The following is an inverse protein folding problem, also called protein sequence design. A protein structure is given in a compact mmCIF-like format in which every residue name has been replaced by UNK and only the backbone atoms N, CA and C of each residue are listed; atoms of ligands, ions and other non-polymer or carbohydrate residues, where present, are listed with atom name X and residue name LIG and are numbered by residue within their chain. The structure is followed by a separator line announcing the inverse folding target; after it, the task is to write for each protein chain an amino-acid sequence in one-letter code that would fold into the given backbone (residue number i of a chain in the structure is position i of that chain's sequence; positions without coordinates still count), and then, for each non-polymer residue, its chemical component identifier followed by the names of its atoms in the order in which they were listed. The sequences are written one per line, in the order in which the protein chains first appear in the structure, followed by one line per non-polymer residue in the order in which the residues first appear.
data_IF_046779870639
#
_entry.id   IF_046779870639
#
_cell.length_a   1.000
_cell.length_b   1.000
_cell.length_c   1.000
_cell.angle_alpha   90.00
_cell.angle_beta   90.00
_cell.angle_gamma   90.00
#
_symmetry.space_group_name_H-M   'P 1'
#
loop_
_entity.id
_entity.type
_entity.pdbx_description
1 polymer ?
#
# COMPACT_ATOMS: atom_id res chain seq x y z
N UNK A 1 23.51 -11.84 -7.14
CA UNK A 1 24.78 -12.54 -6.71
C UNK A 1 24.14 -14.10 -5.55
N UNK A 2 24.60 -15.09 -6.47
CA UNK A 2 24.52 -16.44 -6.32
C UNK A 2 25.43 -16.80 -4.77
N UNK A 3 24.09 -17.33 -3.93
CA UNK A 3 24.94 -17.90 -2.80
C UNK A 3 25.04 -19.40 -2.79
N UNK A 4 26.62 -19.46 -2.40
CA UNK A 4 26.28 -21.02 -2.64
C UNK A 4 26.79 -21.61 -0.98
N UNK A 5 26.04 -22.69 -0.74
CA UNK A 5 25.98 -23.77 -0.06
C UNK A 5 27.14 -24.72 0.52
N UNK A 6 27.70 -24.95 1.53
CA UNK A 6 29.14 -25.77 1.43
C UNK A 6 28.43 -26.85 1.64
N UNK A 7 29.17 -28.00 1.18
CA UNK A 7 28.34 -28.97 1.22
C UNK A 7 29.56 -29.86 2.29
N UNK A 8 28.43 -31.31 2.95
CA UNK A 8 29.06 -31.90 4.15
C UNK A 8 29.32 -33.02 2.97
N UNK A 9 30.42 -33.47 3.70
CA UNK A 9 31.28 -34.71 3.02
C UNK A 9 30.81 -35.86 3.99
N UNK A 10 31.08 -36.56 3.08
CA UNK A 10 30.64 -38.61 3.70
C UNK A 10 31.69 -38.57 4.45
N UNK A 11 32.29 -38.81 5.27
CA UNK A 11 33.32 -40.00 5.96
C UNK A 11 33.29 -41.20 6.08
N UNK A 12 34.22 -41.93 5.43
CA UNK A 12 33.60 -43.27 5.18
C UNK A 12 34.33 -44.16 6.70
N UNK A 13 33.25 -45.00 6.22
CA UNK A 13 33.62 -46.82 7.73
C UNK A 13 35.27 -46.48 7.97
N UNK A 14 35.43 -47.71 9.58
CA UNK A 14 36.62 -47.93 9.24
C UNK A 14 36.18 -49.17 10.77
N UNK A 15 36.41 -50.15 10.48
CA UNK A 15 36.35 -51.93 11.06
C UNK A 15 36.66 -51.89 12.48
N UNK A 16 36.07 -52.28 12.65
CA UNK A 16 35.83 -53.31 14.48
C UNK A 16 37.40 -54.40 14.51
N UNK A 17 37.82 -54.24 15.48
CA UNK A 17 38.10 -55.41 16.28
C UNK A 17 38.15 -56.31 17.32
N UNK A 18 38.64 -57.55 17.90
CA UNK A 18 37.25 -58.32 18.60
C UNK A 18 37.39 -58.86 19.91
N UNK A 19 36.60 -58.97 20.39
CA UNK A 19 36.47 -60.01 21.76
C UNK A 19 37.75 -60.34 22.91
N UNK A 20 37.44 -60.47 24.20
CA UNK A 20 37.87 -61.08 24.52
C UNK A 20 36.84 -61.91 25.65
N UNK A 21 36.77 -62.89 26.02
CA UNK A 21 36.00 -63.48 27.30
C UNK A 21 37.04 -63.47 28.07
N UNK A 22 36.59 -62.70 29.95
CA UNK A 22 36.65 -63.87 30.58
C UNK A 22 35.70 -64.02 31.73
N UNK A 23 34.97 -64.77 32.22
CA UNK A 23 33.96 -65.19 33.34
C UNK A 23 34.48 -64.91 34.49
N UNK A 24 33.65 -64.09 35.45
CA UNK A 24 33.46 -64.75 36.94
C UNK A 24 32.02 -64.96 37.81
N UNK A 25 31.82 -66.20 37.58
CA UNK A 25 30.68 -67.11 38.50
C UNK A 25 30.47 -66.18 40.16
N UNK A 26 28.97 -65.68 39.91
CA UNK A 26 28.96 -65.87 41.20
C UNK A 26 27.61 -66.63 41.08
N UNK A 27 27.38 -67.90 42.09
CA UNK A 27 26.19 -68.60 42.08
C UNK A 27 24.92 -67.94 43.21
N UNK A 28 23.83 -67.56 43.39
CA UNK A 28 22.67 -67.63 44.01
C UNK A 28 21.92 -67.55 43.40
N UNK A 29 20.86 -68.96 43.27
CA UNK A 29 20.00 -69.09 42.79
C UNK A 29 18.87 -68.59 42.86
N UNK A 30 17.54 -68.38 41.63
CA UNK A 30 16.42 -67.82 42.03
C UNK A 30 16.22 -68.65 40.84
N UNK A 31 15.13 -69.27 40.55
CA UNK A 31 14.65 -69.85 39.86
C UNK A 31 13.39 -69.26 38.76
N UNK A 32 14.32 -69.15 37.64
CA UNK A 32 13.17 -67.99 36.48
C UNK A 32 12.46 -68.65 36.19
N UNK A 33 11.06 -67.66 36.56
CA UNK A 33 9.99 -67.95 35.54
C UNK A 33 10.22 -68.42 34.08
N UNK A 34 9.68 -69.13 32.92
CA UNK A 34 9.87 -69.02 31.62
C UNK A 34 8.79 -68.22 31.04
N UNK A 35 8.40 -67.52 31.60
CA UNK A 35 6.69 -67.03 31.06
C UNK A 35 7.20 -65.44 30.54
N UNK A 36 7.67 -64.94 31.75
CA UNK A 36 7.77 -63.58 31.16
C UNK A 36 8.26 -63.04 29.76
N UNK A 37 7.58 -62.77 29.00
CA UNK A 37 7.83 -61.73 27.65
C UNK A 37 8.08 -60.76 27.93
N UNK A 38 9.01 -60.69 26.84
CA UNK A 38 10.04 -59.02 27.20
C UNK A 38 9.00 -58.23 26.83
N UNK A 39 8.39 -57.12 27.90
CA UNK A 39 7.57 -55.91 28.20
C UNK A 39 8.84 -55.11 27.55
N UNK A 40 8.34 -54.97 26.18
CA UNK A 40 8.89 -53.52 25.48
C UNK A 40 8.83 -52.51 26.45
N UNK A 41 10.05 -52.16 26.73
CA UNK A 41 10.19 -50.79 27.63
C UNK A 41 9.84 -50.08 27.18
N UNK A 42 8.68 -49.39 27.21
CA UNK A 42 8.35 -48.27 26.73
C UNK A 42 8.80 -46.78 27.50
N UNK A 43 8.82 -46.07 26.52
CA UNK A 43 9.74 -44.75 26.58
C UNK A 43 8.74 -43.67 28.19
N UNK A 44 9.65 -43.75 29.20
CA UNK A 44 8.98 -42.96 30.49
C UNK A 44 7.91 -41.95 29.39
N UNK A 45 6.87 -41.50 30.89
CA UNK A 45 5.78 -40.51 30.33
C UNK A 45 6.88 -39.19 30.00
N UNK A 46 7.77 -38.97 31.41
CA UNK A 46 8.63 -37.74 31.05
C UNK A 46 9.42 -37.55 29.73
N UNK A 47 10.42 -39.12 29.38
CA UNK A 47 10.88 -38.93 28.22
C UNK A 47 10.10 -38.75 26.47
N UNK A 48 8.59 -39.00 27.16
CA UNK A 48 7.91 -39.03 25.81
C UNK A 48 7.48 -37.32 25.65
N UNK A 49 7.06 -36.78 26.99
CA UNK A 49 6.54 -35.19 27.05
C UNK A 49 7.76 -34.59 26.85
N UNK A 50 9.47 -35.05 27.01
CA UNK A 50 10.43 -34.15 26.45
C UNK A 50 10.74 -34.27 24.85
N UNK A 51 10.47 -35.33 24.23
CA UNK A 51 10.59 -35.45 23.13
C UNK A 51 9.23 -34.70 22.30
N UNK A 52 8.32 -34.40 22.63
CA UNK A 52 7.07 -33.63 22.24
C UNK A 52 7.34 -31.51 22.59
N UNK A 53 8.09 -32.02 23.29
CA UNK A 53 8.19 -30.45 23.46
C UNK A 53 9.42 -29.10 22.65
N UNK A 54 9.93 -30.46 22.24
CA UNK A 54 11.07 -29.41 21.16
C UNK A 54 10.40 -30.02 19.60
N UNK A 55 9.61 -30.19 19.38
CA UNK A 55 8.86 -30.12 17.89
C UNK A 55 7.77 -29.32 18.28
N UNK A 56 7.17 -29.12 19.32
CA UNK A 56 6.07 -28.07 19.96
C UNK A 56 6.90 -26.44 19.90
N UNK A 57 7.76 -26.26 20.60
CA UNK A 57 8.26 -25.23 20.41
C UNK A 57 9.28 -24.42 19.14
N UNK A 58 9.38 -25.61 18.05
CA UNK A 58 9.72 -25.34 17.02
C UNK A 58 8.57 -24.94 15.84
N UNK A 59 7.44 -25.97 16.34
CA UNK A 59 6.56 -25.06 15.57
C UNK A 59 5.81 -23.86 15.94
N UNK A 60 5.48 -23.56 17.09
CA UNK A 60 5.24 -22.32 17.72
C UNK A 60 6.19 -21.39 17.36
N UNK A 61 7.56 -21.48 17.36
CA UNK A 61 8.53 -19.96 16.90
C UNK A 61 8.62 -19.80 15.42
N UNK A 62 8.39 -21.17 15.05
CA UNK A 62 8.00 -21.35 13.28
C UNK A 62 6.62 -20.38 12.93
N UNK A 63 5.39 -20.35 13.73
CA UNK A 63 4.39 -19.98 13.35
C UNK A 63 4.24 -18.07 13.87
N UNK A 64 5.42 -17.80 15.19
CA UNK A 64 5.28 -16.41 15.36
C UNK A 64 6.34 -15.69 14.24
N UNK A 65 7.51 -16.65 13.64
CA UNK A 65 7.94 -15.98 12.57
C UNK A 65 7.35 -15.53 11.48
N UNK A 66 6.59 -16.60 10.86
CA UNK A 66 5.96 -16.28 9.84
C UNK A 66 4.42 -15.22 9.52
N UNK A 67 3.64 -15.58 11.12
CA UNK A 67 2.93 -14.32 11.75
C UNK A 67 3.53 -12.74 11.42
N UNK A 68 4.89 -12.77 11.69
CA UNK A 68 5.91 -11.32 12.12
C UNK A 68 5.82 -11.25 10.51
N UNK A 69 6.48 -11.75 9.49
CA UNK A 69 6.92 -11.71 8.46
C UNK A 69 6.00 -11.25 7.47
N UNK A 70 4.66 -12.11 7.45
CA UNK A 70 3.40 -11.53 7.03
C UNK A 70 2.78 -10.57 7.34
N UNK A 71 2.78 -10.00 8.41
CA UNK A 71 2.52 -8.50 8.92
C UNK A 71 3.68 -7.70 8.04
N UNK A 72 4.39 -7.60 7.85
CA UNK A 72 5.44 -7.32 7.29
C UNK A 72 5.44 -7.03 5.85
N UNK A 73 5.20 -7.92 5.37
CA UNK A 73 4.85 -8.30 3.72
C UNK A 73 3.42 -7.52 3.83
N UNK A 74 2.71 -7.70 4.75
CA UNK A 74 1.25 -7.04 3.98
C UNK A 74 1.44 -5.37 4.36
N UNK A 75 2.22 -4.75 5.20
CA UNK A 75 2.32 -3.36 5.07
C UNK A 75 2.96 -3.02 3.95
N UNK A 76 3.72 -3.77 3.22
CA UNK A 76 4.78 -3.37 1.95
C UNK A 76 3.43 -3.60 0.84
N UNK A 77 2.82 -4.72 0.28
CA UNK A 77 2.27 -4.67 -0.31
C UNK A 77 0.88 -3.54 -0.29
N UNK A 78 0.55 -3.49 0.69
CA UNK A 78 -0.78 -2.14 1.05
C UNK A 78 -0.42 -0.61 0.34
N UNK A 79 0.70 -0.57 0.81
CA UNK A 79 1.60 0.50 0.67
C UNK A 79 2.02 0.66 -0.99
N UNK A 80 2.70 -0.25 -1.57
CA UNK A 80 2.32 -0.41 -3.28
C UNK A 80 1.54 0.10 -3.48
N UNK A 81 0.07 -0.73 -2.95
CA UNK A 81 -1.28 -0.47 -4.17
C UNK A 81 -1.63 0.91 -3.68
N UNK A 82 -1.61 1.34 -2.53
CA UNK A 82 -1.98 2.76 -1.94
C UNK A 82 -0.74 3.76 -3.18
N UNK A 83 0.06 3.66 -3.05
CA UNK A 83 1.01 4.46 -4.01
C UNK A 83 1.08 4.09 -5.14
N UNK A 84 0.44 3.50 -6.58
CA UNK A 84 0.03 3.27 -7.30
C UNK A 84 -1.60 4.11 -7.60
N UNK A 85 -1.95 3.43 -6.59
CA UNK A 85 -3.47 4.21 -7.23
C UNK A 85 -3.49 5.72 -6.76
N UNK A 86 -2.81 6.12 -5.70
CA UNK A 86 -2.68 7.47 -5.75
C UNK A 86 -2.04 8.05 -7.13
N UNK A 87 -0.79 7.66 -7.44
CA UNK A 87 -0.22 7.95 -9.04
C UNK A 87 -1.46 7.83 -10.14
N UNK A 88 -2.57 6.94 -10.00
CA UNK A 88 -3.28 7.11 -11.34
C UNK A 88 -4.15 8.62 -10.45
N UNK A 89 -4.54 8.57 -9.74
CA UNK A 89 -5.43 9.62 -9.36
C UNK A 89 -4.66 11.33 -9.56
N UNK A 90 -3.58 11.05 -9.34
CA UNK A 90 -2.35 12.49 -9.41
C UNK A 90 -1.99 12.67 -11.27
N UNK A 91 -2.40 11.29 -11.91
CA UNK A 91 -2.08 11.35 -13.26
C UNK A 91 -3.14 12.13 -13.71
N UNK A 92 -4.64 12.56 -13.50
CA UNK A 92 -5.72 13.27 -13.76
C UNK A 92 -5.40 14.80 -13.38
N UNK A 93 -5.40 14.51 -12.03
CA UNK A 93 -5.38 15.78 -11.20
C UNK A 93 -3.99 16.94 -12.29
N UNK A 94 -3.03 16.26 -12.53
CA UNK A 94 -1.75 16.84 -13.27
C UNK A 94 -2.53 17.61 -14.90
N UNK A 95 -3.34 16.45 -15.32
CA UNK A 95 -4.02 17.05 -16.70
C UNK A 95 -5.17 18.02 -16.93
N UNK A 96 -5.82 17.67 -15.65
CA UNK A 96 -6.89 18.79 -14.86
C UNK A 96 -6.18 20.58 -14.58
N UNK A 97 -5.23 20.01 -14.19
CA UNK A 97 -4.27 21.32 -13.77
C UNK A 97 -3.37 21.92 -14.72
N UNK A 98 -2.99 21.68 -15.68
CA UNK A 98 -2.33 21.72 -16.42
C UNK A 98 -3.24 22.50 -17.51
N UNK A 99 -4.25 22.12 -17.96
CA UNK A 99 -5.33 22.56 -18.83
C UNK A 99 -5.97 24.22 -18.06
N UNK A 100 -6.04 24.06 -17.04
CA UNK A 100 -6.25 25.19 -16.26
C UNK A 100 -5.25 26.09 -16.33
N UNK A 101 -4.41 25.84 -15.79
CA UNK A 101 -3.17 26.86 -15.95
C UNK A 101 -2.92 27.04 -17.67
N UNK A 102 -2.95 26.13 -18.26
CA UNK A 102 -3.13 27.28 -19.75
C UNK A 102 -3.91 28.74 -20.30
N UNK A 103 -5.00 28.44 -19.30
CA UNK A 103 -6.06 29.16 -19.47
C UNK A 103 -5.72 30.40 -18.53
N UNK A 104 -4.37 30.52 -17.69
CA UNK A 104 -4.02 31.26 -17.19
C UNK A 104 -4.65 31.48 -15.25
N UNK A 105 -5.25 30.07 -15.13
CA UNK A 105 -5.81 30.45 -13.78
C UNK A 105 -4.69 30.17 -12.48
N UNK A 106 -4.28 31.17 -11.77
CA UNK A 106 -2.63 31.22 -11.11
C UNK A 106 -2.99 29.78 -10.15
N UNK A 107 -4.29 29.48 -9.63
CA UNK A 107 -3.89 28.43 -8.77
C UNK A 107 -3.88 27.15 -9.46
N UNK A 108 -3.82 26.82 -10.36
CA UNK A 108 -3.61 25.68 -11.16
C UNK A 108 -2.28 25.08 -11.38
N UNK A 109 -1.75 26.46 -11.15
CA UNK A 109 -0.08 26.00 -11.18
C UNK A 109 0.41 25.79 -9.74
N UNK A 110 0.04 25.98 -8.91
CA UNK A 110 0.04 25.29 -7.70
C UNK A 110 -0.10 24.09 -7.28
N UNK A 111 -1.67 23.46 -7.86
CA UNK A 111 -1.94 22.07 -8.10
C UNK A 111 -1.44 21.54 -8.81
N UNK A 112 -0.74 21.55 -10.03
CA UNK A 112 0.16 21.14 -10.96
C UNK A 112 1.23 20.79 -10.54
N UNK A 113 2.36 22.07 -9.93
CA UNK A 113 3.49 22.11 -9.02
C UNK A 113 3.19 20.96 -7.83
N UNK A 114 2.53 20.45 -6.72
CA UNK A 114 2.37 19.67 -6.36
C UNK A 114 1.96 18.15 -6.42
N UNK A 115 1.33 18.06 -7.23
CA UNK A 115 0.51 16.92 -8.00
C UNK A 115 1.69 16.48 -8.82
N UNK A 116 2.73 16.71 -9.24
CA UNK A 116 3.73 16.77 -9.98
C UNK A 116 4.63 16.47 -9.00
N UNK A 117 5.54 16.85 -7.67
CA UNK A 117 6.03 16.83 -6.74
C UNK A 117 5.69 15.72 -5.77
N UNK A 118 4.74 15.49 -5.81
CA UNK A 118 4.05 13.75 -4.96
C UNK A 118 4.09 12.36 -6.10
N UNK A 119 3.87 12.75 -7.30
CA UNK A 119 4.10 11.95 -8.27
C UNK A 119 5.92 11.25 -8.38
N UNK A 120 6.26 12.12 -8.50
CA UNK A 120 7.92 12.25 -8.18
C UNK A 120 8.17 11.23 -7.22
N UNK A 121 7.79 11.73 -5.77
CA UNK A 121 7.73 11.15 -4.89
C UNK A 121 7.60 9.66 -4.72
N UNK A 122 6.26 9.68 -4.99
CA UNK A 122 5.50 8.14 -4.96
C UNK A 122 6.15 7.09 -6.03
N UNK A 123 6.58 7.67 -7.46
CA UNK A 123 7.51 6.76 -7.81
C UNK A 123 9.15 6.36 -7.78
N UNK A 124 9.54 7.74 -7.21
CA UNK A 124 10.69 7.18 -6.54
C UNK A 124 10.48 6.29 -5.74
N UNK A 125 9.81 6.36 -4.79
CA UNK A 125 9.68 5.09 -3.36
C UNK A 125 9.58 4.02 -4.04
N UNK A 126 8.94 4.05 -5.12
CA UNK A 126 8.66 2.41 -5.36
C UNK A 126 9.56 1.92 -5.85
N UNK A 127 10.46 2.71 -7.13
CA UNK A 127 11.61 2.50 -7.42
C UNK A 127 12.76 2.15 -6.95
N UNK A 128 13.10 2.56 -5.73
CA UNK A 128 14.48 2.96 -5.25
C UNK A 128 14.52 2.35 -3.94
N UNK A 129 12.92 2.48 -3.53
CA UNK A 129 12.93 2.20 -2.10
C UNK A 129 12.51 3.75 -1.22
N UNK A 130 11.68 3.82 -0.41
CA UNK A 130 11.36 5.33 0.02
C UNK A 130 9.91 4.81 1.35
N UNK A 131 9.26 6.20 2.01
CA UNK A 131 8.34 6.28 2.09
C UNK A 131 7.03 6.28 1.63
N UNK A 132 6.17 5.19 1.69
CA UNK A 132 4.69 5.97 1.08
C UNK A 132 3.62 5.79 2.27
N UNK A 133 3.25 6.75 2.49
CA UNK A 133 2.55 7.39 3.38
C UNK A 133 2.88 7.05 5.09
N UNK A 134 4.27 7.14 4.97
CA UNK A 134 4.40 6.75 6.58
C UNK A 134 4.87 5.15 6.68
N UNK A 135 4.51 4.19 5.67
CA UNK A 135 5.16 3.17 5.70
C UNK A 135 6.83 2.98 4.44
N UNK A 136 7.97 2.67 5.17
CA UNK A 136 8.73 2.47 4.24
C UNK A 136 8.85 1.16 3.62
N UNK A 137 9.69 1.71 2.36
CA UNK A 137 9.19 0.18 1.62
C UNK A 137 10.21 -0.19 0.74
N UNK A 138 10.92 -1.45 0.43
CA UNK A 138 11.98 -1.54 0.11
C UNK A 138 11.71 -1.26 -1.48
N UNK A 139 12.42 -0.66 -2.36
CA UNK A 139 12.73 -0.19 -4.07
C UNK A 139 12.68 -1.78 -4.55
N UNK A 140 11.91 -1.50 -5.79
CA UNK A 140 12.14 -2.45 -7.09
C UNK A 140 11.26 -3.81 -6.80
N UNK A 141 9.72 -3.83 -7.25
CA UNK A 141 9.37 -5.65 -6.95
C UNK A 141 9.47 -6.16 -8.47
N UNK A 142 10.01 -7.40 -8.71
CA UNK A 142 10.14 -8.41 -9.94
C UNK A 142 8.63 -8.68 -10.41
N UNK A 143 8.10 -8.51 -9.49
CA UNK A 143 6.52 -8.97 -9.86
C UNK A 143 5.90 -7.96 -10.98
N UNK A 144 6.29 -6.38 -10.63
CA UNK A 144 5.83 -5.65 -11.73
C UNK A 144 6.84 -5.06 -12.40
N UNK A 145 8.15 -5.22 -12.43
CA UNK A 145 8.78 -4.54 -13.32
C UNK A 145 8.45 -4.04 -14.82
N UNK A 146 7.95 -4.47 -15.72
CA UNK A 146 7.33 -4.02 -16.52
C UNK A 146 6.18 -2.70 -16.68
N UNK A 147 5.49 -3.29 -15.61
CA UNK A 147 4.72 -2.10 -15.28
C UNK A 147 4.88 -0.54 -14.51
N UNK A 148 5.92 -1.22 -13.66
CA UNK A 148 6.75 0.00 -13.51
C UNK A 148 7.67 0.95 -14.22
N UNK A 149 8.32 0.32 -14.98
CA UNK A 149 9.11 1.06 -16.45
C UNK A 149 8.35 1.22 -17.12
N UNK A 150 7.35 0.69 -17.81
CA UNK A 150 6.13 1.50 -18.35
C UNK A 150 5.70 3.06 -18.38
N UNK A 151 5.26 3.12 -16.72
CA UNK A 151 5.07 3.97 -15.68
C UNK A 151 5.94 5.18 -16.06
N UNK A 152 7.44 5.06 -15.55
CA UNK A 152 8.44 5.67 -15.96
C UNK A 152 8.54 6.42 -17.11
N UNK A 153 8.58 5.87 -18.57
CA UNK A 153 9.07 5.94 -19.34
C UNK A 153 7.75 6.71 -19.75
N UNK A 154 6.76 6.67 -19.24
CA UNK A 154 5.84 7.56 -19.63
C UNK A 154 5.87 9.26 -18.96
N UNK A 155 6.13 8.57 -17.82
CA UNK A 155 5.71 9.82 -16.78
C UNK A 155 7.11 10.52 -16.89
N UNK A 156 8.41 10.64 -17.66
CA UNK A 156 9.19 11.12 -18.14
C UNK A 156 9.14 12.53 -19.01
N UNK A 157 8.40 12.22 -20.55
CA UNK A 157 7.66 12.74 -20.78
C UNK A 157 6.58 13.83 -20.27
N UNK A 158 5.82 13.10 -19.39
CA UNK A 158 4.73 14.09 -19.15
C UNK A 158 5.00 15.18 -17.97
N UNK A 159 6.17 14.32 -17.13
CA UNK A 159 6.69 15.66 -15.82
C UNK A 159 7.76 16.72 -16.77
N UNK A 160 8.52 16.21 -18.01
CA UNK A 160 9.17 17.07 -18.88
C UNK A 160 8.08 18.17 -19.53
N UNK A 161 6.89 18.03 -19.95
CA UNK A 161 6.26 18.92 -20.69
C UNK A 161 5.24 19.68 -19.37
N UNK A 162 4.81 19.02 -18.19
CA UNK A 162 4.57 19.86 -17.17
C UNK A 162 5.95 20.60 -16.38
N UNK A 163 6.60 20.87 -16.38
CA UNK A 163 8.17 21.57 -16.24
C UNK A 163 7.92 22.73 -17.03
N UNK A 164 7.77 22.51 -18.44
CA UNK A 164 7.63 23.69 -19.49
C UNK A 164 6.12 24.50 -19.18
N UNK A 165 4.93 23.85 -18.84
CA UNK A 165 4.22 24.94 -18.44
C UNK A 165 4.41 25.65 -17.36
N UNK A 166 5.02 25.08 -15.87
CA UNK A 166 5.41 25.29 -14.97
C UNK A 166 6.32 26.65 -14.94
N UNK A 167 7.54 26.97 -16.14
CA UNK A 167 8.07 27.96 -16.72
C UNK A 167 7.36 28.84 -17.20
N UNK A 168 6.52 29.03 -17.53
CA UNK A 168 5.78 29.76 -18.34
C UNK A 168 4.75 30.47 -17.61
N UNK A 169 4.64 30.11 -16.17
CA UNK A 169 3.43 30.72 -15.37
C UNK A 169 3.34 32.25 -15.21
N UNK A 170 4.27 33.07 -15.41
CA UNK A 170 3.93 34.13 -15.87
C UNK A 170 3.31 34.57 -17.06
N UNK A 171 4.06 33.85 -17.98
CA UNK A 171 3.06 34.60 -19.37
C UNK A 171 1.65 33.96 -19.20
N UNK A 172 1.72 32.69 -19.04
CA UNK A 172 0.29 32.19 -18.58
C UNK A 172 -0.77 32.85 -18.06
N UNK A 173 -0.16 33.62 -16.97
CA UNK A 173 -1.25 34.21 -15.94
C UNK A 173 -1.10 35.82 -16.55
N UNK A 174 -0.26 36.28 -17.00
CA UNK A 174 -0.46 37.36 -17.83
C UNK A 174 -1.60 37.37 -19.38
N UNK A 175 -1.58 36.63 -19.99
CA UNK A 175 -2.19 36.26 -20.85
C UNK A 175 -3.71 36.24 -20.13
N UNK A 176 -3.89 34.99 -19.21
CA UNK A 176 -5.53 35.09 -18.91
C UNK A 176 -5.62 36.51 -18.55
N UNK A 177 -5.34 37.16 -17.73
CA UNK A 177 -5.18 38.65 -17.01
C UNK A 177 -5.61 40.06 -18.13
N UNK A 178 -4.95 39.32 -19.13
CA UNK A 178 -5.22 40.41 -20.77
C UNK A 178 -6.20 39.96 -21.32
N UNK A 179 -6.68 39.19 -21.35
CA UNK A 179 -8.10 38.20 -21.86
C UNK A 179 -9.06 38.82 -20.91
N UNK A 180 -9.21 38.43 -19.92
CA UNK A 180 -10.06 38.95 -18.38
C UNK A 180 -10.50 40.43 -18.61
N UNK A 181 -9.38 41.65 -18.96
CA UNK A 181 -9.37 42.90 -19.09
C UNK A 181 -9.98 42.95 -20.14
N UNK A 182 -9.48 42.50 -21.70
CA UNK A 182 -10.24 42.68 -23.16
C UNK A 182 -11.84 42.54 -22.52
N UNK A 183 -12.68 41.55 -21.95
CA UNK A 183 -13.99 41.18 -21.94
C UNK A 183 -14.56 41.76 -21.02
N UNK A 184 -13.93 42.11 -19.86
CA UNK A 184 -14.34 43.16 -19.11
C UNK A 184 -14.87 44.68 -19.61
N UNK A 185 -14.02 45.19 -20.63
CA UNK A 185 -13.89 46.15 -21.19
C UNK A 185 -14.71 46.42 -22.49
N UNK A 186 -15.12 44.89 -23.37
CA UNK A 186 -15.52 44.71 -24.50
C UNK A 186 -16.52 45.55 -24.99
N UNK A 187 -17.80 45.05 -23.47
CA UNK A 187 -19.47 45.48 -23.73
C UNK A 187 -19.31 47.54 -23.52
N UNK A 188 -18.44 48.13 -23.02
CA UNK A 188 -18.34 49.15 -23.26
C UNK A 188 -17.39 49.34 -24.68
N UNK A 189 -15.98 49.18 -25.07
CA UNK A 189 -15.82 49.78 -26.39
C UNK A 189 -16.62 49.51 -27.17
N UNK A 190 -17.73 48.15 -27.31
CA UNK A 190 -18.91 48.37 -28.18
C UNK A 190 -19.71 49.23 -28.25
N UNK A 191 -20.62 49.72 -27.08
CA UNK A 191 -21.27 50.87 -26.79
C UNK A 191 -21.14 51.77 -27.50
N UNK A 192 -19.66 52.25 -27.05
CA UNK A 192 -19.11 53.93 -27.88
C UNK A 192 -19.16 53.55 -28.40
N UNK A 193 -18.97 52.76 -29.54
CA UNK A 193 -18.35 52.19 -31.05
C UNK A 193 -19.54 52.12 -31.74
N UNK A 194 -20.78 51.89 -31.30
CA UNK A 194 -22.15 52.18 -31.83
C UNK A 194 -22.61 53.02 -31.60
N UNK A 195 -22.28 54.09 -30.25
CA UNK A 195 -22.73 55.25 -30.51
C UNK A 195 -22.35 55.78 -31.59
N UNK A 196 -21.18 56.23 -31.35
CA UNK A 196 -19.92 57.09 -32.49
C UNK A 196 -20.59 56.89 -33.94
N UNK A 197 -21.21 55.54 -34.06
CA UNK A 197 -21.90 55.18 -35.95
C UNK A 197 -22.77 55.64 -35.98
N UNK A 198 -23.42 55.55 -34.99
CA UNK A 198 -25.27 56.32 -34.75
C UNK A 198 -24.84 58.00 -34.86
N UNK A 199 -24.41 58.67 -34.27
CA UNK A 199 -23.80 60.19 -34.17
C UNK A 199 -23.34 60.11 -36.14
N UNK A 200 -22.53 59.79 -36.40
CA UNK A 200 -22.09 59.80 -37.25
C UNK A 200 -23.06 59.83 -38.56
N UNK A 201 -23.88 58.88 -38.55
CA UNK A 201 -25.17 58.81 -39.26
C UNK A 201 -26.01 59.54 -39.07
N UNK A 202 -26.48 59.86 -37.62
CA UNK A 202 -27.72 61.23 -37.58
C UNK A 202 -27.21 62.67 -37.94
N UNK A 203 -25.21 62.56 -37.90
CA UNK A 203 -24.64 64.43 -38.31
C UNK A 203 -24.82 64.42 -39.99
N UNK A 204 -25.22 63.22 -40.30
CA UNK A 204 -25.01 63.24 -41.67
C UNK A 204 -23.84 63.07 -42.70
N UNK A 205 -22.79 62.65 -41.65
CA UNK A 205 -21.50 62.50 -42.20
C UNK A 205 -21.60 61.53 -43.73
N UNK A 206 -20.55 61.96 -44.20
CA UNK A 206 -19.70 61.09 -45.58
C UNK A 206 -20.13 59.49 -45.26
N UNK A 207 -19.85 59.05 -46.48
CA UNK A 207 -20.58 57.45 -46.59
C UNK A 207 -19.31 56.87 -45.77
N UNK A 208 -17.85 57.28 -46.44
CA UNK A 208 -16.85 57.72 -45.47
C UNK A 208 -16.51 57.12 -44.30
N UNK A 209 -16.74 58.03 -43.55
CA UNK A 209 -17.02 58.06 -42.15
C UNK A 209 -17.77 57.20 -41.53
N UNK A 210 -19.34 57.23 -41.85
CA UNK A 210 -20.04 56.11 -41.66
C UNK A 210 -19.27 55.29 -41.82
N UNK A 211 -18.48 54.62 -43.26
CA UNK A 211 -18.43 52.88 -43.11
C UNK A 211 -16.82 52.94 -42.21
N UNK A 212 -16.19 53.88 -42.08
CA UNK A 212 -15.16 53.99 -40.52
C UNK A 212 -15.48 53.43 -39.59
N UNK A 213 -16.67 54.62 -39.20
CA UNK A 213 -17.63 54.22 -37.50
C UNK A 213 -17.66 52.89 -37.81
N UNK A 214 -18.56 52.16 -38.75
CA UNK A 214 -19.18 50.75 -38.06
C UNK A 214 -17.92 49.70 -38.66
N UNK A 215 -16.76 49.86 -39.28
CA UNK A 215 -15.54 48.84 -39.35
C UNK A 215 -14.81 48.80 -37.87
N UNK A 216 -15.19 50.66 -37.35
CA UNK A 216 -14.37 50.12 -35.86
C UNK A 216 -15.26 48.97 -34.94
N UNK A 217 -16.65 49.30 -35.00
CA UNK A 217 -17.73 48.54 -34.24
C UNK A 217 -17.50 47.38 -35.03
N UNK A 218 -17.12 46.42 -35.99
CA UNK A 218 -16.78 44.92 -35.87
C UNK A 218 -15.96 44.64 -35.77
N UNK A 219 -14.37 45.53 -35.72
CA UNK A 219 -13.12 45.05 -35.52
C UNK A 219 -13.22 45.08 -33.82
N UNK A 220 -14.06 45.79 -33.24
CA UNK A 220 -14.12 45.51 -31.44
C UNK A 220 -14.46 44.34 -31.56
N UNK A 221 -15.21 43.62 -31.76
CA UNK A 221 -15.63 42.40 -31.58
C UNK A 221 -15.01 40.82 -32.10
N UNK A 222 -14.17 41.54 -33.45
CA UNK A 222 -13.10 40.35 -33.86
C UNK A 222 -12.02 40.71 -32.91
N UNK A 223 -11.80 41.42 -32.28
CA UNK A 223 -10.26 41.32 -31.01
C UNK A 223 -10.65 40.76 -30.39
N UNK A 224 -11.45 40.83 -29.59
CA UNK A 224 -11.85 40.16 -28.54
C UNK A 224 -12.55 38.74 -28.85
N UNK A 225 -13.16 38.25 -29.99
CA UNK A 225 -13.16 36.86 -30.21
C UNK A 225 -11.76 36.47 -30.63
N UNK A 226 -10.70 36.80 -31.10
CA UNK A 226 -9.67 35.88 -31.70
C UNK A 226 -8.65 35.75 -30.05
N UNK A 227 -9.17 36.83 -29.24
CA UNK A 227 -8.14 37.02 -28.03
C UNK A 227 -8.66 35.81 -27.19
N UNK A 228 -10.48 35.74 -27.42
CA UNK A 228 -10.53 34.50 -26.82
C UNK A 228 -9.79 33.34 -27.39
N UNK A 229 -10.38 32.82 -28.49
CA UNK A 229 -9.71 31.57 -29.33
C UNK A 229 -8.52 31.53 -28.38
N UNK A 230 -7.23 32.58 -28.55
CA UNK A 230 -6.00 31.93 -28.13
C UNK A 230 -6.56 31.62 -26.71
N UNK A 231 -7.25 31.94 -25.55
CA UNK A 231 -7.10 31.59 -24.62
C UNK A 231 -7.81 29.69 -24.66
N UNK A 232 -9.20 29.76 -25.52
CA UNK A 232 -9.68 28.28 -24.83
C UNK A 232 -8.74 27.12 -26.07
N UNK A 233 -8.07 27.46 -27.15
CA UNK A 233 -8.09 26.68 -27.57
C UNK A 233 -6.46 25.70 -27.69
N UNK A 234 -6.54 24.37 -27.33
CA UNK A 234 -5.80 23.53 -26.80
C UNK A 234 -4.52 23.72 -27.53
N UNK A 235 -4.20 24.65 -28.54
CA UNK A 235 -2.94 25.02 -29.97
C UNK A 235 -3.08 26.25 -30.13
N UNK A 236 -2.48 27.14 -30.40
CA UNK A 236 -2.25 28.29 -31.05
C UNK A 236 -2.59 28.20 -32.42
N UNK A 237 -3.26 28.64 -33.12
CA UNK A 237 -4.15 28.81 -34.15
C UNK A 237 -2.83 29.97 -34.86
N UNK A 238 -2.11 29.99 -36.16
CA UNK A 238 -1.83 31.25 -36.66
C UNK A 238 -2.82 32.10 -37.57
N UNK A 239 -3.06 31.81 -37.64
CA UNK A 239 -4.49 32.71 -38.50
C UNK A 239 -5.18 33.18 -37.70
N UNK A 240 -5.30 32.67 -36.38
CA UNK A 240 -5.74 33.31 -35.61
C UNK A 240 -4.82 34.61 -34.81
N UNK A 241 -3.90 34.31 -34.77
CA UNK A 241 -2.97 35.11 -33.91
C UNK A 241 -2.72 36.20 -35.32
N UNK A 242 -2.52 35.81 -36.49
CA UNK A 242 -2.10 37.12 -37.65
C UNK A 242 -3.20 37.67 -37.57
N UNK A 243 -4.87 37.09 -37.88
CA UNK A 243 -5.92 37.91 -37.79
C UNK A 243 -5.74 39.09 -36.44
N UNK A 244 -5.46 38.57 -35.31
CA UNK A 244 -5.69 39.76 -34.25
C UNK A 244 -4.57 40.74 -33.93
N UNK A 245 -3.61 40.11 -34.61
CA UNK A 245 -2.37 41.46 -34.96
C UNK A 245 -2.96 42.66 -36.36
N UNK A 246 -3.60 41.68 -37.44
CA UNK A 246 -3.69 42.54 -37.86
C UNK A 246 -5.15 43.78 -37.85
N UNK A 247 -5.88 43.14 -37.02
CA UNK A 247 -7.31 43.62 -36.30
C UNK A 247 -6.76 44.79 -35.78
N UNK A 248 -5.94 44.02 -34.58
CA UNK A 248 -5.70 45.55 -33.75
C UNK A 248 -5.12 46.77 -34.44
N UNK A 249 -4.25 46.50 -35.57
CA UNK A 249 -3.55 47.85 -36.25
C UNK A 249 -4.66 48.32 -37.17
N UNK A 250 -5.45 47.77 -37.92
CA UNK A 250 -6.46 48.54 -38.02
C UNK A 250 -7.58 48.85 -37.79
N UNK A 251 -7.81 48.90 -36.80
CA UNK A 251 -8.44 49.24 -35.43
C UNK A 251 -7.77 50.80 -34.89
N UNK A 252 -6.60 50.51 -34.81
CA UNK A 252 -6.11 52.34 -34.63
C UNK A 252 -5.96 52.83 -35.42
N UNK A 253 -5.34 52.40 -36.81
CA UNK A 253 -5.76 52.84 -37.72
C UNK A 253 -7.06 53.51 -38.25
N UNK A 254 -7.96 53.00 -37.80
CA UNK A 254 -9.61 53.75 -38.13
C UNK A 254 -9.98 54.64 -37.05
N UNK A 255 -9.57 54.31 -35.53
CA UNK A 255 -9.79 54.92 -34.77
C UNK A 255 -8.41 56.73 -35.27
N UNK A 256 -8.04 56.31 -35.72
CA UNK A 256 -6.85 58.06 -36.11
C UNK A 256 -7.49 58.84 -37.08
N UNK A 257 -8.14 57.79 -37.96
CA UNK A 257 -8.94 58.52 -39.29
C UNK A 257 -10.27 59.02 -38.64
N UNK A 258 -11.29 58.55 -37.95
CA UNK A 258 -12.34 59.45 -37.40
C UNK A 258 -12.01 60.70 -36.47
N UNK A 259 -10.96 60.10 -35.83
CA UNK A 259 -10.57 61.41 -35.04
C UNK A 259 -10.29 62.76 -35.99
N UNK A 260 -9.41 62.61 -36.76
CA UNK A 260 -9.18 63.48 -37.85
C UNK A 260 -10.26 64.09 -38.30
N UNK A 261 -11.51 63.15 -38.79
CA UNK A 261 -12.34 63.78 -40.08
C UNK A 261 -13.63 63.78 -38.56
N UNK A 262 -13.78 63.73 -37.95
CA UNK A 262 -14.66 64.67 -37.12
C UNK A 262 -14.10 66.01 -36.13
N UNK A 263 -15.16 66.81 -36.15
CA UNK A 263 -15.33 68.15 -35.87
C UNK A 263 -14.97 68.22 -35.11
N UNK A 264 -14.77 69.03 -33.69
CA UNK A 264 -13.80 69.45 -32.43
C UNK A 264 -14.94 69.87 -31.78
N UNK A 265 -15.38 69.71 -30.80
CA UNK A 265 -16.59 69.96 -29.70
C UNK A 265 -17.72 69.42 -30.01
N UNK A 266 -17.82 68.17 -31.24
CA UNK A 266 -19.09 67.52 -31.93
C UNK A 266 -19.38 66.38 -30.62
N UNK A 267 -20.26 65.91 -30.30
CA UNK A 267 -20.67 64.76 -29.23
C UNK A 267 -20.12 63.31 -29.42
N UNK A 268 -19.94 63.56 -31.34
CA UNK A 268 -19.04 62.43 -31.66
C UNK A 268 -17.71 62.68 -31.81
N UNK A 269 -17.40 63.61 -31.29
CA UNK A 269 -15.51 63.33 -31.05
C UNK A 269 -15.27 63.66 -29.42
N UNK A 270 -16.21 63.90 -28.46
CA UNK A 270 -16.35 63.35 -27.38
C UNK A 270 -16.13 62.09 -26.96
N UNK A 271 -17.21 61.53 -27.66
CA UNK A 271 -17.36 59.58 -27.88
C UNK A 271 -15.95 59.15 -28.07
N UNK A 272 -15.77 60.10 -29.28
CA UNK A 272 -13.92 58.92 -29.82
C UNK A 272 -13.02 59.17 -28.53
N UNK A 273 -13.22 60.54 -28.35
CA UNK A 273 -11.92 60.84 -26.95
C UNK A 273 -12.01 59.88 -26.18
N UNK A 274 -12.95 59.19 -25.68
CA UNK A 274 -13.83 58.12 -24.76
C UNK A 274 -13.25 56.62 -25.00
N UNK A 275 -13.63 56.13 -26.20
CA UNK A 275 -13.32 55.31 -26.77
C UNK A 275 -12.18 54.85 -26.80
N UNK A 276 -10.97 55.99 -27.40
CA UNK A 276 -9.84 56.12 -27.44
C UNK A 276 -8.79 55.80 -26.07
N UNK A 277 -9.52 56.81 -24.90
CA UNK A 277 -9.01 56.22 -23.80
C UNK A 277 -9.23 54.55 -22.90
N UNK A 278 -9.98 54.44 -23.54
CA UNK A 278 -10.51 52.98 -23.18
C UNK A 278 -10.11 51.46 -24.18
N UNK A 279 -9.70 52.07 -25.30
CA UNK A 279 -9.55 51.09 -26.10
C UNK A 279 -7.81 51.06 -25.82
N UNK A 280 -6.94 52.20 -25.03
CA UNK A 280 -5.51 52.26 -24.77
C UNK A 280 -4.83 50.75 -24.15
N UNK A 281 -6.04 50.91 -23.23
CA UNK A 281 -5.41 49.55 -22.39
C UNK A 281 -5.86 48.34 -23.17
N UNK A 282 -6.68 48.24 -23.84
CA UNK A 282 -7.11 46.69 -24.64
C UNK A 282 -6.30 46.43 -25.92
N UNK A 283 -5.67 47.54 -26.36
CA UNK A 283 -4.71 47.45 -27.29
C UNK A 283 -3.39 47.34 -26.93
N UNK A 284 -2.56 47.70 -25.46
CA UNK A 284 -1.88 47.41 -24.95
C UNK A 284 -1.82 45.49 -24.65
N UNK A 285 -3.19 45.41 -24.12
CA UNK A 285 -3.22 43.56 -23.61
C UNK A 285 -3.00 42.89 -24.66
N UNK A 286 -3.64 43.09 -26.08
CA UNK A 286 -3.03 42.15 -27.18
C UNK A 286 -1.70 42.42 -27.26
N UNK A 287 -1.26 43.84 -27.25
CA UNK A 287 0.13 43.79 -27.96
C UNK A 287 0.71 42.80 -26.80
N UNK A 288 1.23 42.56 -25.64
CA UNK A 288 1.39 42.15 -24.44
C UNK A 288 0.83 40.56 -25.13
N UNK A 289 -0.14 40.00 -25.33
CA UNK A 289 -0.19 38.41 -25.65
C UNK A 289 0.42 38.58 -27.14
N UNK A 290 0.74 39.07 -28.12
CA UNK A 290 1.04 39.09 -29.58
C UNK A 290 2.65 38.66 -29.34
N UNK A 291 3.55 39.34 -28.35
CA UNK A 291 5.05 39.78 -27.57
C UNK A 291 5.31 38.39 -27.19
N UNK A 292 4.39 37.78 -26.19
CA UNK A 292 4.25 36.02 -25.63
C UNK A 292 4.13 35.27 -26.54
N UNK A 293 3.53 35.38 -27.81
CA UNK A 293 3.17 34.39 -28.55
C UNK A 293 4.16 32.89 -28.92
N UNK A 294 4.90 33.33 -28.72
CA UNK A 294 5.96 32.11 -29.14
C UNK A 294 6.39 30.77 -27.68
N UNK A 295 6.21 31.52 -27.05
CA UNK A 295 6.39 31.02 -25.33
C UNK A 295 5.53 30.59 -25.32
N UNK A 296 3.91 30.95 -25.34
CA UNK A 296 2.37 30.35 -25.29
C UNK A 296 2.33 29.44 -26.08
N UNK A 297 2.28 29.08 -27.49
CA UNK A 297 2.47 28.39 -28.23
C UNK A 297 3.28 27.05 -27.81
N UNK A 298 4.91 27.30 -26.99
CA UNK A 298 5.26 25.64 -26.04
C UNK A 298 4.84 25.77 -25.03
N UNK A 299 4.32 26.19 -24.30
CA UNK A 299 3.47 25.86 -23.14
C UNK A 299 1.98 25.45 -23.82
N UNK A 300 1.58 25.74 -24.36
CA UNK A 300 0.26 25.19 -25.22
C UNK A 300 0.44 23.79 -25.83
N UNK A 301 1.68 23.61 -26.21
CA UNK A 301 1.89 22.18 -26.94
C UNK A 301 2.25 21.25 -25.52
N UNK A 302 2.87 21.71 -24.97
CA UNK A 302 3.35 20.76 -24.15
C UNK A 302 2.07 20.20 -22.61
N UNK A 303 1.02 21.30 -22.76
CA UNK A 303 0.20 20.74 -21.98
C UNK A 303 -1.08 19.93 -22.79
N UNK A 304 -1.00 19.95 -24.31
CA UNK A 304 -1.82 19.12 -25.44
C UNK A 304 -1.17 17.97 -25.15
N UNK A 305 0.23 17.97 -25.00
CA UNK A 305 0.58 16.76 -24.81
C UNK A 305 0.32 16.00 -23.83
N UNK A 306 0.41 16.71 -22.47
CA UNK A 306 -0.11 16.04 -21.06
C UNK A 306 -1.52 15.20 -21.30
N UNK A 307 -2.62 16.26 -21.55
CA UNK A 307 -3.32 15.65 -21.92
C UNK A 307 -3.97 14.47 -22.73
N UNK A 308 -2.67 14.64 -23.68
CA UNK A 308 -3.14 13.27 -24.62
C UNK A 308 -2.50 11.56 -23.98
N UNK A 309 -1.12 12.38 -23.06
CA UNK A 309 -0.60 10.94 -22.75
C UNK A 309 -1.65 10.74 -21.10
N UNK A 310 -2.15 11.82 -20.85
CA UNK A 310 -2.87 10.99 -19.04
C UNK A 310 -3.71 10.24 -19.29
N UNK A 311 -4.11 10.20 -20.40
CA UNK A 311 -5.47 8.63 -20.31
C UNK A 311 -4.26 6.98 -20.63
N UNK A 312 -3.10 6.86 -21.15
CA UNK A 312 -1.94 6.32 -21.23
C UNK A 312 -1.38 5.77 -19.58
N UNK A 313 -1.57 7.31 -19.28
CA UNK A 313 -0.76 7.16 -18.40
C UNK A 313 -1.90 6.82 -16.79
N UNK A 314 -2.85 6.95 -17.05
CA UNK A 314 -4.21 6.34 -16.16
C UNK A 314 -3.85 5.09 -16.71
N UNK A 315 -4.10 4.22 -17.84
CA UNK A 315 -4.05 3.01 -18.36
C UNK A 315 -2.84 2.11 -17.51
N UNK A 316 -1.62 2.92 -17.49
CA UNK A 316 -0.42 2.13 -17.44
C UNK A 316 -0.06 1.86 -15.50
N UNK A 317 -0.79 3.30 -14.87
CA UNK A 317 -1.09 3.39 -13.31
C UNK A 317 -2.20 2.72 -12.34
N UNK A 318 -3.03 2.31 -13.64
CA UNK A 318 -4.05 1.03 -12.67
C UNK A 318 -3.46 -0.21 -13.07
N UNK A 319 -2.66 -0.68 -14.56
CA UNK A 319 -2.00 -2.25 -14.33
C UNK A 319 -1.14 -2.12 -13.42
N UNK A 320 -0.10 -1.01 -12.97
CA UNK A 320 0.67 -1.21 -11.91
C UNK A 320 -0.11 -1.52 -10.48
N UNK A 321 -1.00 -0.80 -10.17
CA UNK A 321 -1.68 -1.03 -9.05
C UNK A 321 -2.41 -2.89 -9.08
N UNK A 322 -2.53 -2.99 -10.20
CA UNK A 322 -3.47 -4.67 -10.85
C UNK A 322 -2.12 -5.26 -10.39
N UNK A 323 -1.03 -5.43 -11.01
CA UNK A 323 0.14 -5.90 -10.71
C UNK A 323 0.62 -6.58 -9.45
N UNK A 324 0.82 -4.62 -8.68
CA UNK A 324 1.05 -4.92 -7.52
C UNK A 324 -0.27 -5.90 -6.28
N UNK A 325 -1.70 -5.67 -6.68
CA UNK A 325 -2.90 -6.30 -5.73
C UNK A 325 -2.51 -7.63 -6.40
N UNK A 326 -2.06 -8.33 -7.34
CA UNK A 326 -2.08 -9.70 -7.78
C UNK A 326 -0.97 -10.25 -7.71
N UNK A 327 0.42 -9.48 -7.34
CA UNK A 327 1.65 -10.11 -6.90
C UNK A 327 1.08 -10.38 -5.15
N UNK A 328 0.74 -9.23 -4.88
CA UNK A 328 0.79 -9.96 -2.99
C UNK A 328 -0.51 -10.55 -2.74
N UNK A 329 -1.52 -10.81 -2.87
CA UNK A 329 -2.81 -11.52 -3.02
C UNK A 329 -2.40 -12.80 -3.10
N UNK A 330 -1.60 -13.46 -4.18
CA UNK A 330 -1.12 -14.77 -4.33
C UNK A 330 -0.23 -14.71 -3.19
N UNK A 331 0.30 -14.16 -2.66
CA UNK A 331 1.59 -14.28 -1.94
C UNK A 331 1.47 -15.32 -0.16
N UNK A 332 0.19 -13.99 -0.50
CA UNK A 332 -0.89 -14.02 1.32
C UNK A 332 -1.62 -15.41 1.21
N UNK A 333 -1.83 -15.98 0.17
CA UNK A 333 -2.60 -17.53 0.31
C UNK A 333 -1.48 -18.42 0.60
N UNK A 334 -0.17 -18.60 0.26
CA UNK A 334 0.88 -19.76 0.47
C UNK A 334 1.26 -19.52 1.95
N UNK A 335 1.56 -18.12 2.25
CA UNK A 335 2.15 -17.71 3.46
C UNK A 335 1.35 -18.53 4.68
N UNK A 336 0.21 -18.06 4.70
CA UNK A 336 -1.27 -18.15 5.46
C UNK A 336 -1.68 -19.75 5.19
N UNK A 337 -1.16 -20.84 4.31
CA UNK A 337 -1.47 -21.79 4.62
C UNK A 337 -0.40 -22.63 5.63
N UNK A 338 1.03 -22.25 5.00
CA UNK A 338 2.03 -22.31 5.81
C UNK A 338 1.75 -22.15 7.71
N UNK A 339 1.24 -21.01 7.79
CA UNK A 339 0.81 -20.64 9.12
C UNK A 339 0.03 -21.79 9.63
N UNK A 340 -1.21 -21.97 8.69
CA UNK A 340 -2.06 -22.85 9.60
C UNK A 340 -1.80 -24.18 10.03
N UNK A 341 -1.14 -24.37 8.51
CA UNK A 341 -0.62 -25.99 9.48
C UNK A 341 0.54 -25.85 10.06
N UNK A 342 1.70 -24.96 10.41
CA UNK A 342 2.25 -25.05 11.35
C UNK A 342 1.57 -24.84 13.20
N UNK A 343 0.67 -23.93 12.72
CA UNK A 343 -0.48 -23.86 14.01
C UNK A 343 -1.06 -25.46 14.57
N UNK A 344 -1.69 -25.74 13.49
CA UNK A 344 -2.32 -27.13 13.39
C UNK A 344 -0.88 -28.46 13.87
N UNK A 345 0.05 -28.25 13.54
CA UNK A 345 1.10 -29.04 13.63
C UNK A 345 1.59 -28.84 15.36
N UNK A 346 1.51 -27.47 15.82
CA UNK A 346 1.55 -26.99 17.21
C UNK A 346 0.54 -27.73 18.23
N UNK A 347 -0.57 -27.45 17.77
CA UNK A 347 -1.54 -28.24 18.68
C UNK A 347 -1.67 -29.45 18.99
N UNK A 348 -1.45 -30.26 17.36
CA UNK A 348 -1.53 -31.57 17.52
C UNK A 348 -0.19 -32.27 18.81
N UNK A 349 1.14 -31.49 18.91
CA UNK A 349 2.07 -31.63 20.03
C UNK A 349 1.45 -31.62 21.16
N UNK A 350 0.86 -29.86 21.45
CA UNK A 350 -0.04 -29.93 22.63
C UNK A 350 -0.83 -30.52 23.00
N UNK A 351 -1.54 -31.39 22.14
CA UNK A 351 -2.69 -32.11 22.74
C UNK A 351 -2.10 -33.96 22.87
N UNK A 352 -1.04 -34.20 21.89
CA UNK A 352 -0.33 -35.20 22.54
C UNK A 352 0.50 -35.10 24.04
N UNK A 353 1.01 -34.24 23.85
CA UNK A 353 1.44 -33.80 25.53
C UNK A 353 0.46 -33.87 26.51
N UNK A 354 -0.46 -33.38 26.23
CA UNK A 354 -1.96 -33.47 26.96
C UNK A 354 -2.50 -34.42 27.34
N UNK A 355 -2.52 -35.84 26.86
CA UNK A 355 -2.96 -37.22 26.40
C UNK A 355 -1.66 -37.84 27.09
N UNK A 356 -0.39 -37.26 26.86
CA UNK A 356 0.49 -38.16 27.68
C UNK A 356 0.66 -37.97 29.11
N UNK A 357 0.44 -36.74 29.57
CA UNK A 357 0.30 -36.22 30.92
C UNK A 357 -0.94 -36.80 31.80
N UNK A 358 -2.09 -36.83 31.17
CA UNK A 358 -3.15 -37.35 31.49
C UNK A 358 -3.30 -39.06 31.66
N UNK A 359 -2.60 -39.60 30.83
CA UNK A 359 -2.76 -41.07 31.16
C UNK A 359 -1.29 -41.38 31.90
N UNK A 360 -0.64 -40.63 32.20
CA UNK A 360 0.16 -41.14 33.20
C UNK A 360 0.05 -40.22 34.97
N UNK A 361 -0.97 -39.78 34.86
CA UNK A 361 -1.89 -39.41 35.92
C UNK A 361 -3.03 -40.37 36.76
N UNK A 362 -3.37 -40.84 35.38
CA UNK A 362 -4.10 -41.99 35.57
C UNK A 362 -3.25 -43.39 36.30
N UNK A 363 -2.90 -43.80 35.63
CA UNK A 363 -1.42 -44.58 35.81
C UNK A 363 -0.82 -44.44 37.91
N UNK A 364 -0.71 -43.18 38.00
CA UNK A 364 -0.22 -43.22 39.33
C UNK A 364 -1.27 -43.20 40.13
N UNK A 365 -2.58 -43.06 40.06
CA UNK A 365 -3.89 -42.95 40.50
C UNK A 365 -4.01 -45.11 40.87
N UNK A 366 -3.69 -45.10 39.35
CA UNK A 366 -4.45 -46.98 39.54
C UNK A 366 -3.60 -47.29 40.54
N UNK A 367 -1.66 -46.89 40.41
CA UNK A 367 -0.71 -47.79 41.30
C UNK A 367 -0.88 -47.14 42.79
N UNK A 368 -1.74 -45.79 43.09
CA UNK A 368 -1.51 -45.53 44.55
C UNK A 368 -3.19 -46.16 45.03
N UNK A 369 -4.06 -46.35 44.46
CA UNK A 369 -5.23 -47.61 44.47
C UNK A 369 -4.68 -49.28 44.87
N UNK A 370 -3.95 -49.70 43.83
CA UNK A 370 -3.34 -50.75 44.22
C UNK A 370 -2.46 -50.93 45.85
N UNK A 371 -1.80 -50.20 45.83
CA UNK A 371 -0.73 -50.00 47.25
C UNK A 371 -1.66 -49.93 48.28
N UNK A 372 -2.91 -49.15 48.30
CA UNK A 372 -3.78 -49.40 49.34
C UNK A 372 -4.34 -50.57 49.74
N UNK A 373 -5.17 -50.70 48.63
CA UNK A 373 -6.14 -52.40 48.63
C UNK A 373 -5.03 -53.07 49.30
N UNK A 374 -3.24 -53.50 48.85
CA UNK A 374 -2.19 -54.25 49.24
C UNK A 374 -2.58 -53.90 50.77
N UNK A 375 -2.63 -52.87 51.08
CA UNK A 375 -2.10 -52.15 52.30
C UNK A 375 -3.18 -52.53 53.45
N UNK A 376 -4.66 -52.06 53.05
CA UNK A 376 -5.74 -52.78 53.46
C UNK A 376 -5.74 -54.21 53.62
N UNK A 377 -5.45 -55.03 52.96
CA UNK A 377 -5.50 -56.58 52.59
C UNK A 377 -4.67 -57.14 53.86
N UNK A 378 -3.23 -56.49 54.02
CA UNK A 378 -2.40 -56.77 54.94
C UNK A 378 -2.49 -56.72 56.44
N UNK A 379 -3.40 -55.61 56.39
CA UNK A 379 -3.95 -55.24 57.92
C UNK A 379 -4.75 -55.42 58.14
N UNK A 380 -6.18 -55.96 57.26
CA UNK A 380 -7.14 -57.00 57.72
C UNK A 380 -6.63 -58.14 57.91
N UNK A 381 -5.46 -58.66 57.55
CA UNK A 381 -4.95 -60.20 57.56
C UNK A 381 -4.38 -60.36 59.15
N UNK A 382 -3.27 -59.06 59.02
CA UNK A 382 -3.12 -58.93 60.40
C UNK A 382 -3.93 -58.83 61.72
N UNK A 383 -5.35 -58.42 61.86
CA UNK A 383 -6.08 -58.35 62.70
C UNK A 383 -6.89 -59.22 63.17
N UNK A 384 -6.89 -60.23 61.51
CA UNK A 384 -7.74 -61.64 61.83
C UNK A 384 -6.86 -62.39 62.28
N UNK A 385 -5.71 -62.50 62.27
CA UNK A 385 -4.68 -63.42 62.98
C UNK A 385 -4.40 -63.09 64.83
N UNK A 386 -4.37 -61.83 64.70
CA UNK A 386 -4.25 -61.04 66.07
C UNK A 386 -5.66 -62.03 67.05
N UNK A 387 -6.97 -62.01 65.97
CA UNK A 387 -8.19 -62.00 66.52
C UNK A 387 -8.44 -63.28 66.83
N UNK A 388 -7.95 -64.40 65.83
CA UNK A 388 -7.17 -65.77 66.12
C UNK A 388 -7.04 -66.23 67.44
N UNK A 389 -5.34 -65.49 67.57
CA UNK A 389 -4.54 -65.83 68.80
C UNK A 389 -5.56 -65.48 69.88
N UNK A 390 -6.40 -64.18 69.98
CA UNK A 390 -6.87 -64.07 71.34
C UNK A 390 -7.93 -64.99 71.47
N UNK A 391 -8.79 -65.42 70.79
CA UNK A 391 -9.87 -66.32 70.92
C UNK A 391 -9.02 -67.82 71.41
N UNK A 392 -7.79 -68.25 70.84
CA UNK A 392 -7.20 -69.38 71.38
C UNK A 392 -6.48 -69.64 72.42
N UNK A 393 -5.97 -67.92 72.70
CA UNK A 393 -5.39 -67.84 74.50
C UNK A 393 -7.24 -67.56 75.26
N UNK A 394 -8.03 -67.16 74.91
CA UNK A 394 -9.25 -67.39 75.75
C UNK A 394 -9.72 -68.57 75.68
N UNK A 395 -9.68 -69.55 74.94
CA UNK A 395 -10.02 -70.78 75.15
C UNK A 395 -8.70 -71.70 76.43
N UNK A 396 -7.34 -71.54 76.41
CA UNK A 396 -6.76 -71.56 77.14
C UNK A 396 -6.60 -71.56 78.66
N UNK A 397 -7.64 -69.97 79.06
CA UNK A 397 -7.47 -69.50 79.99
C UNK A 397 -9.15 -69.69 80.77
N UNK A 398 -9.72 -70.42 79.81
CA UNK A 398 -11.14 -70.85 80.50
C UNK A 398 -10.83 -72.65 81.20
N UNK A 399 -9.79 -72.75 80.79
CA UNK A 399 -8.94 -73.97 81.33
C UNK A 399 -9.32 -75.58 80.23
N UNK A 400 -9.68 -75.39 78.73
CA UNK A 400 -9.22 -76.16 77.81
C UNK A 400 -7.57 -76.30 77.47
N UNK A 401 -6.91 -77.20 78.09
CA UNK A 401 -5.82 -77.59 78.11
C UNK A 401 -5.34 -78.43 76.70
N UNK A 402 -6.60 -78.78 75.65
CA UNK A 402 -6.73 -79.17 74.95
C UNK A 402 -6.56 -78.79 73.14
N UNK A 403 -6.69 -77.12 73.38
CA UNK A 403 -6.31 -75.79 72.55
C UNK A 403 -4.97 -76.29 71.70
N UNK A 404 -4.42 -76.27 70.63
CA UNK A 404 -3.41 -76.31 69.84
C UNK A 404 -3.39 -74.90 69.18
N UNK A 405 -2.78 -73.95 69.43
CA UNK A 405 -2.12 -72.67 68.65
C UNK A 405 -1.95 -73.21 67.28
N UNK A 406 -2.52 -72.74 66.35
CA UNK A 406 -2.63 -72.53 65.00
C UNK A 406 -1.21 -71.36 64.68
N UNK A 407 -0.23 -71.89 64.29
CA UNK A 407 1.51 -71.42 63.99
C UNK A 407 0.84 -71.01 62.44
N UNK A 408 0.81 -69.61 61.81
CA UNK A 408 0.93 -69.42 60.66
C UNK A 408 2.64 -68.26 60.21
N UNK A 409 2.53 -68.21 58.86
CA UNK A 409 3.39 -67.23 58.43
C UNK A 409 3.86 -65.34 59.10
N UNK A 410 2.27 -65.11 59.65
CA UNK A 410 2.31 -64.19 60.32
C UNK A 410 2.99 -63.37 61.52
N UNK A 411 3.00 -62.32 61.92
CA UNK A 411 3.88 -62.05 62.90
C UNK A 411 3.08 -62.57 64.39
N UNK A 412 2.10 -63.10 64.24
CA UNK A 412 1.29 -64.28 65.11
C UNK A 412 1.91 -65.76 65.43
N UNK A 413 2.60 -66.00 64.19
CA UNK A 413 3.10 -66.86 64.72
C UNK A 413 4.15 -67.24 65.19
N UNK A 414 5.13 -66.05 65.00
CA UNK A 414 6.47 -66.40 66.64
C UNK A 414 5.91 -66.30 67.77
N UNK A 415 4.14 -66.08 67.88
CA UNK A 415 4.20 -65.84 69.35
C UNK A 415 3.29 -67.13 69.86
N UNK A 416 3.13 -67.56 69.38
CA UNK A 416 2.16 -69.49 68.81
C UNK A 416 3.14 -70.67 69.25
N UNK A 417 4.40 -70.18 68.94
CA UNK A 417 5.37 -71.41 68.90
C UNK A 417 6.50 -71.31 70.20
#
# INVERSE_FOLDING_TARGET
MAFKLPGLSLGSSKAAPPLSIMGVVNESGTTQDPSARPQLRGKSAAEQLRMLRVPFLIFAALTTALVLYQIRVSSFGTAYVDGAGQMRTLSQQIAKASQLALQGDPNAFGELEQSRARFNQLLDAVTNGGDVNGTGVPGGSSAVEAELAAVTELWKKTDANAEKVLKEKKNLTALGASIANINAKNPHLLELSEQIAALKLQGGASAREIATASQVVMLTQRIAKNANALQVANAIDPDVTFLLGKDTNTFREQLEQLQKMTSEGSDAKAKLNELEAVAKDNLAAVSAILGSIQLLVQAKQAGSQIFQDSSALLEKTTALTEGYTGAYTGFFTWVSLAIIVCALLALACLALMAKTYNDDIARRHKAAEQLRDAAETERNGTQQAILRLMNEMGDLADGDLTVRATVTEDITGAIAD
#
